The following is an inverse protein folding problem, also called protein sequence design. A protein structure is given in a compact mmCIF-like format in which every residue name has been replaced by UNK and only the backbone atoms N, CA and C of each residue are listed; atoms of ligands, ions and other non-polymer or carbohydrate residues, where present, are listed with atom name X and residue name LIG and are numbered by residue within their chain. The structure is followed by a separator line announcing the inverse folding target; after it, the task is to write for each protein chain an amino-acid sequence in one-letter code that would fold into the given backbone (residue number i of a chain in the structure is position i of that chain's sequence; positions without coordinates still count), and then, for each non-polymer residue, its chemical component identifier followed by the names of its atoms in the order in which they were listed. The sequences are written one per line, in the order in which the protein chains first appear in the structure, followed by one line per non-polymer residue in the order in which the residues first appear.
data_IF_735109721363
#
_entry.id   IF_735109721363
#
_cell.length_a   1.000
_cell.length_b   1.000
_cell.length_c   1.000
_cell.angle_alpha   90.00
_cell.angle_beta   90.00
_cell.angle_gamma   90.00
#
_symmetry.space_group_name_H-M   'P 1'
#
loop_
_entity.id
_entity.type
_entity.pdbx_description
1 polymer ?
#
# COMPACT_ATOMS: atom_id res chain seq x y z
N UNK A 1 2.96 20.13 -20.63
CA UNK A 1 2.93 20.85 -19.91
C UNK A 1 2.44 19.87 -18.29
N UNK A 2 3.39 20.12 -17.61
CA UNK A 2 3.34 19.47 -16.55
C UNK A 2 1.96 19.82 -15.40
N UNK A 3 1.54 20.95 -15.68
CA UNK A 3 -0.18 21.34 -15.08
C UNK A 3 -0.76 21.20 -13.76
N UNK A 4 -1.09 19.43 -14.37
CA UNK A 4 -1.76 18.56 -12.91
C UNK A 4 -0.92 18.13 -11.56
N UNK A 5 0.60 18.43 -11.95
CA UNK A 5 1.90 17.83 -11.76
C UNK A 5 2.50 18.60 -10.41
N UNK A 6 1.94 20.05 -11.06
CA UNK A 6 3.41 21.16 -10.72
C UNK A 6 3.42 21.30 -9.02
N UNK A 7 2.53 21.19 -8.35
CA UNK A 7 2.35 21.47 -6.99
C UNK A 7 3.21 20.09 -6.55
N UNK A 8 2.99 19.16 -6.82
CA UNK A 8 3.52 17.86 -6.63
C UNK A 8 5.13 17.43 -6.77
N UNK A 9 5.20 18.07 -7.83
CA UNK A 9 6.82 18.27 -8.65
C UNK A 9 7.66 19.15 -7.74
N UNK A 10 7.02 20.20 -7.30
CA UNK A 10 7.59 21.65 -6.80
C UNK A 10 7.69 21.26 -5.58
N UNK A 11 6.88 20.44 -4.65
CA UNK A 11 7.07 19.59 -3.22
C UNK A 11 8.23 18.82 -3.49
N UNK A 12 8.22 17.63 -4.42
CA UNK A 12 9.37 16.67 -4.57
C UNK A 12 10.67 17.41 -4.44
N UNK A 13 10.70 18.11 -5.13
CA UNK A 13 12.06 18.93 -5.83
C UNK A 13 12.17 19.39 -4.17
N UNK A 14 11.39 19.72 -3.03
CA UNK A 14 11.87 20.39 -1.73
C UNK A 14 12.10 19.25 -0.82
N UNK A 15 11.94 18.05 -1.04
CA UNK A 15 12.24 16.89 -0.17
C UNK A 15 14.37 16.34 0.03
N UNK A 16 14.93 17.22 0.81
CA UNK A 16 16.23 16.31 0.40
C UNK A 16 16.18 14.77 0.38
N UNK A 17 16.92 14.70 -1.02
CA UNK A 17 17.03 13.42 -1.01
C UNK A 17 19.01 12.90 -0.70
N UNK A 18 18.66 12.75 0.90
CA UNK A 18 19.86 12.44 1.28
C UNK A 18 20.41 11.32 1.78
N UNK A 19 21.27 10.75 1.36
CA UNK A 19 21.31 9.52 2.07
C UNK A 19 21.25 8.13 0.84
N UNK A 20 21.19 7.35 1.48
CA UNK A 20 20.73 5.50 0.20
C UNK A 20 19.55 5.70 0.59
N UNK A 21 18.86 6.00 -0.75
CA UNK A 21 17.40 5.93 -1.44
C UNK A 21 17.07 4.75 -1.12
N UNK A 22 16.01 4.52 -0.28
CA UNK A 22 15.02 3.14 -0.25
C UNK A 22 13.94 2.94 -1.80
N UNK A 23 14.26 3.53 -2.27
CA UNK A 23 13.84 3.16 -3.98
C UNK A 23 14.68 3.10 -5.28
N UNK A 24 15.88 2.90 -4.85
CA UNK A 24 16.98 2.79 -5.59
C UNK A 24 17.83 1.51 -5.34
N UNK A 25 17.70 0.70 -6.25
CA UNK A 25 18.48 -0.55 -5.76
C UNK A 25 18.88 -1.41 -7.29
N UNK A 26 20.56 -0.82 -7.61
CA UNK A 26 20.97 -1.87 -8.38
C UNK A 26 20.82 -2.94 -8.45
N UNK A 27 21.30 -3.79 -7.45
CA UNK A 27 21.23 -5.28 -7.44
C UNK A 27 19.64 -5.97 -7.88
N UNK A 28 18.47 -5.12 -8.13
CA UNK A 28 17.04 -5.25 -8.22
C UNK A 28 17.11 -4.81 -9.96
N UNK A 29 18.12 -4.48 -10.46
CA UNK A 29 17.91 -3.78 -11.92
C UNK A 29 18.76 -4.74 -12.62
N UNK A 30 18.00 -5.83 -13.51
CA UNK A 30 18.46 -6.88 -14.59
C UNK A 30 18.99 -6.30 -16.09
N UNK A 31 17.72 -7.00 -16.69
CA UNK A 31 17.32 -6.62 -18.02
C UNK A 31 16.53 -5.23 -18.24
N UNK A 32 15.89 -4.50 -17.36
CA UNK A 32 15.14 -3.59 -17.03
C UNK A 32 15.16 -2.88 -16.16
N UNK A 33 15.03 -1.68 -16.32
CA UNK A 33 15.02 -0.43 -15.18
C UNK A 33 13.99 -0.46 -14.84
N UNK A 34 13.21 0.38 -13.59
CA UNK A 34 11.83 1.22 -13.46
C UNK A 34 11.48 1.85 -14.36
N UNK A 35 9.91 1.65 -14.66
CA UNK A 35 9.26 2.64 -15.92
C UNK A 35 9.05 3.82 -14.96
N UNK A 36 9.50 5.21 -15.65
CA UNK A 36 9.40 6.72 -14.91
C UNK A 36 9.65 7.91 -16.00
N UNK A 37 8.82 8.57 -16.09
CA UNK A 37 8.72 9.66 -16.96
C UNK A 37 9.78 10.24 -17.85
N UNK A 38 9.77 10.46 -18.98
CA UNK A 38 10.76 10.68 -19.69
C UNK A 38 11.19 12.09 -19.66
N UNK A 39 12.22 12.85 -20.42
CA UNK A 39 12.38 14.05 -20.54
C UNK A 39 10.92 14.50 -21.57
N UNK A 40 10.79 14.09 -22.16
CA UNK A 40 10.06 14.25 -23.52
C UNK A 40 8.63 15.22 -23.42
N UNK A 41 8.22 16.27 -23.42
CA UNK A 41 7.29 16.60 -23.28
C UNK A 41 5.95 15.84 -23.94
N UNK A 42 5.08 15.59 -23.13
CA UNK A 42 4.00 15.01 -23.30
C UNK A 42 2.77 15.89 -23.28
N UNK A 43 1.64 16.25 -24.03
CA UNK A 43 0.56 16.87 -24.70
C UNK A 43 -0.77 15.96 -23.86
N UNK A 44 -1.31 15.98 -22.69
CA UNK A 44 -1.47 15.10 -21.95
C UNK A 44 -3.18 15.12 -22.90
N UNK A 45 -3.47 16.35 -23.87
CA UNK A 45 -5.17 16.00 -24.55
C UNK A 45 -5.24 15.07 -26.04
N UNK A 46 -4.02 14.78 -26.15
CA UNK A 46 -3.33 13.90 -27.47
C UNK A 46 -3.28 12.55 -26.81
N UNK A 47 -3.42 12.03 -25.41
CA UNK A 47 -3.47 10.92 -25.39
C UNK A 47 -4.93 10.11 -24.92
N UNK A 48 -4.87 9.42 -25.38
CA UNK A 48 -6.17 8.69 -25.11
C UNK A 48 -6.76 8.58 -23.34
N UNK A 49 -7.74 8.53 -22.81
CA UNK A 49 -8.47 7.87 -21.85
C UNK A 49 -7.28 7.04 -20.87
N UNK A 50 -7.16 5.43 -21.77
CA UNK A 50 -6.62 4.52 -21.01
C UNK A 50 -4.27 5.00 -21.33
N UNK A 51 -4.25 5.30 -21.77
CA UNK A 51 -2.94 6.45 -22.09
C UNK A 51 -2.71 6.71 -21.19
N UNK A 52 -3.78 7.98 -21.04
CA UNK A 52 -4.07 8.93 -20.02
C UNK A 52 -3.65 8.54 -18.09
N UNK A 53 -4.58 7.39 -18.07
CA UNK A 53 -4.74 6.96 -16.93
C UNK A 53 -3.56 6.13 -16.17
N UNK A 54 -2.91 5.58 -17.02
CA UNK A 54 -1.72 4.70 -17.17
C UNK A 54 -0.42 5.77 -17.21
N UNK A 55 -0.33 6.74 -17.98
CA UNK A 55 0.45 7.68 -17.66
C UNK A 55 0.49 8.52 -16.37
N UNK A 56 -0.70 8.90 -16.13
CA UNK A 56 -1.08 9.48 -14.69
C UNK A 56 -0.49 8.72 -13.65
N UNK A 57 -0.81 7.10 -13.41
CA UNK A 57 -0.20 6.07 -12.54
C UNK A 57 1.14 6.27 -12.31
N UNK A 58 2.20 6.70 -13.44
CA UNK A 58 3.57 6.32 -13.75
C UNK A 58 4.13 7.38 -12.57
N UNK A 59 3.37 8.58 -13.38
CA UNK A 59 4.12 10.16 -12.69
C UNK A 59 3.54 10.48 -10.96
N UNK A 60 2.33 9.63 -10.52
CA UNK A 60 2.40 9.50 -9.59
C UNK A 60 2.64 8.70 -8.41
N UNK A 61 3.56 7.71 -8.96
CA UNK A 61 3.98 6.77 -8.44
C UNK A 61 5.53 7.52 -8.39
N UNK A 62 5.76 7.62 -9.52
CA UNK A 62 7.08 8.71 -9.62
C UNK A 62 7.47 9.75 -8.53
N UNK A 63 6.71 10.89 -8.31
CA UNK A 63 6.55 11.42 -7.66
C UNK A 63 6.31 11.06 -5.63
N UNK A 64 6.00 10.38 -5.62
CA UNK A 64 4.94 9.60 -4.48
C UNK A 64 6.45 9.15 -3.66
N UNK A 65 7.37 8.70 -4.25
CA UNK A 65 8.42 8.05 -4.06
C UNK A 65 10.08 8.96 -3.67
N UNK A 66 9.38 10.27 -4.17
CA UNK A 66 9.96 11.22 -3.89
C UNK A 66 9.80 12.40 -2.90
N UNK A 67 8.14 11.98 -2.43
CA UNK A 67 7.62 12.90 -1.10
C UNK A 67 8.34 12.09 -0.07
N UNK A 68 8.00 12.64 1.78
CA UNK A 68 8.42 12.52 2.23
C UNK A 68 7.47 11.14 2.88
N UNK A 69 7.65 10.58 4.05
CA UNK A 69 7.02 9.51 4.05
C UNK A 69 5.13 9.87 4.89
N UNK A 70 4.90 9.36 4.96
CA UNK A 70 3.42 9.23 5.51
C UNK A 70 3.65 9.10 7.09
N UNK A 71 3.23 9.84 7.91
CA UNK A 71 3.23 9.89 9.35
C UNK A 71 1.71 9.35 9.64
N UNK A 72 2.00 8.53 10.81
CA UNK A 72 0.36 8.14 11.56
C UNK A 72 0.94 8.15 13.51
N UNK A 73 -0.34 8.31 14.15
CA UNK A 73 -0.03 7.89 15.00
C UNK A 73 -0.59 7.17 15.68
N UNK A 74 -0.33 6.10 16.22
CA UNK A 74 -1.49 5.11 16.56
C UNK A 74 -1.54 4.93 18.20
N UNK A 75 -2.37 4.75 18.36
CA UNK A 75 -3.13 4.91 20.01
C UNK A 75 -3.57 3.66 20.17
N UNK A 76 -2.64 2.83 21.83
CA UNK A 76 -3.52 1.71 21.43
C UNK A 76 -4.09 1.69 23.18
N UNK A 77 -5.41 1.21 23.33
CA UNK A 77 -5.98 1.00 24.92
C UNK A 77 -6.24 0.15 24.95
N UNK A 78 -5.51 -0.39 25.96
CA UNK A 78 -5.98 -2.22 26.94
C UNK A 78 -7.01 -1.56 28.42
N UNK A 79 -8.23 -2.23 28.27
CA UNK A 79 -8.82 -2.15 29.76
C UNK A 79 -9.05 -3.41 30.37
N UNK A 80 -9.05 -3.55 31.36
CA UNK A 80 -8.85 -4.76 32.00
C UNK A 80 -10.47 -4.51 33.02
N UNK A 81 -11.40 -5.53 32.51
CA UNK A 81 -12.06 -5.56 33.06
C UNK A 81 -12.78 -6.93 33.71
N UNK A 82 -12.78 -7.32 35.53
CA UNK A 82 -12.35 -8.41 36.18
C UNK A 82 -11.29 -9.39 35.73
N UNK A 83 -11.68 -10.21 35.04
CA UNK A 83 -10.67 -10.89 34.18
C UNK A 83 -10.26 -10.91 32.66
N UNK A 84 -11.24 -9.95 32.21
CA UNK A 84 -11.40 -10.08 31.03
C UNK A 84 -10.56 -8.74 30.20
N UNK A 85 -9.09 -8.68 28.95
CA UNK A 85 -9.11 -7.53 28.94
C UNK A 85 -9.32 -7.37 27.02
N UNK A 86 -9.53 -5.78 27.47
CA UNK A 86 -9.84 -5.64 25.90
C UNK A 86 -9.22 -4.25 25.15
N UNK A 87 -8.90 -4.61 24.10
CA UNK A 87 -7.80 -3.74 23.19
C UNK A 87 -8.71 -3.13 22.25
N UNK A 88 -8.61 -1.52 22.30
CA UNK A 88 -9.20 -0.67 21.19
C UNK A 88 -7.74 -0.02 20.67
N UNK A 89 -7.64 -0.02 19.06
CA UNK A 89 -6.77 0.54 18.25
C UNK A 89 -7.56 1.71 17.54
N UNK A 90 -6.95 2.81 17.56
CA UNK A 90 -6.53 4.14 16.78
C UNK A 90 -5.94 4.31 16.20
N UNK A 91 -5.99 4.79 14.81
CA UNK A 91 -4.58 5.10 13.92
C UNK A 91 -5.46 6.71 13.26
N UNK A 92 -4.43 7.88 13.34
CA UNK A 92 -4.76 9.06 12.87
C UNK A 92 -3.88 9.39 12.19
N UNK A 93 -4.00 9.93 11.08
CA UNK A 93 -2.69 10.56 10.10
C UNK A 93 -2.36 11.70 10.41
N UNK A 94 -0.86 12.07 10.55
CA UNK A 94 -0.25 13.39 11.00
C UNK A 94 -0.09 14.13 10.26
N UNK A 95 0.90 13.58 9.51
CA UNK A 95 1.63 13.94 8.14
C UNK A 95 1.03 13.03 7.10
N UNK A 96 0.41 13.55 6.07
CA UNK A 96 0.25 13.17 4.77
C UNK A 96 1.32 12.57 3.64
N UNK A 97 1.73 13.27 3.67
CA UNK A 97 3.13 12.69 3.14
C UNK A 97 2.96 12.15 1.46
N UNK A 98 3.93 11.09 1.00
CA UNK A 98 3.55 10.40 -0.39
C UNK A 98 1.65 10.22 -1.08
N UNK A 99 1.27 10.05 0.31
CA UNK A 99 -0.17 9.67 0.05
C UNK A 99 -1.18 11.25 -1.03
N UNK A 100 -0.46 12.29 -0.46
CA UNK A 100 -0.70 13.88 -1.36
C UNK A 100 -0.47 13.38 -2.73
N UNK A 101 0.25 12.40 -2.94
CA UNK A 101 0.11 12.31 -5.07
C UNK A 101 -0.87 11.79 -5.34
N UNK A 102 -1.95 11.09 -4.53
CA UNK A 102 -2.98 10.13 -4.63
C UNK A 102 -4.16 10.54 -4.34
N UNK A 103 -4.77 11.89 -3.62
CA UNK A 103 -5.81 12.85 -2.93
C UNK A 103 -6.64 12.93 -4.16
N UNK A 104 -6.43 13.30 -5.69
CA UNK A 104 -7.49 13.17 -6.46
C UNK A 104 -8.02 12.29 -7.43
N UNK A 105 -7.10 11.05 -6.92
CA UNK A 105 -7.15 9.93 -7.75
C UNK A 105 -7.45 8.48 -6.67
N UNK A 106 -8.32 8.73 -5.90
CA UNK A 106 -9.17 7.75 -5.18
C UNK A 106 -9.63 6.81 -5.81
N UNK A 107 -9.37 6.18 -6.92
CA UNK A 107 -9.87 4.61 -7.29
C UNK A 107 -10.48 3.83 -5.77
N UNK A 108 -11.86 4.22 -5.84
CA UNK A 108 -12.16 3.11 -4.79
C UNK A 108 -11.86 1.76 -5.46
N UNK A 109 -10.54 1.30 -4.90
CA UNK A 109 -10.52 -0.20 -4.53
C UNK A 109 -11.05 -0.07 -3.30
N UNK A 110 -12.35 -1.40 -3.46
CA UNK A 110 -12.62 -1.60 -2.44
C UNK A 110 -12.35 -3.07 -2.57
N UNK A 111 -10.79 -2.93 -2.28
CA UNK A 111 -9.43 -4.02 -1.32
C UNK A 111 -10.43 -3.99 0.02
N UNK A 112 -11.37 -4.42 0.03
CA UNK A 112 -12.14 -5.38 1.07
C UNK A 112 -11.14 -6.68 1.77
N UNK A 113 -10.22 -6.45 1.82
CA UNK A 113 -8.78 -7.44 1.97
C UNK A 113 -7.92 -6.46 3.11
N UNK A 114 -7.97 -5.94 3.40
CA UNK A 114 -7.48 -4.65 3.91
C UNK A 114 -8.34 -4.73 4.85
N UNK A 115 -8.16 -5.05 6.51
CA UNK A 115 -8.42 -4.71 7.62
C UNK A 115 -7.77 -3.29 8.07
N UNK A 116 -8.32 -1.96 7.00
CA UNK A 116 -8.45 -0.74 6.94
C UNK A 116 -8.40 -0.97 8.69
N UNK A 117 -7.58 -0.43 9.38
CA UNK A 117 -7.58 0.14 11.07
C UNK A 117 -8.25 1.14 10.45
N UNK A 118 -10.29 1.79 10.38
CA UNK A 118 -10.38 2.54 10.37
C UNK A 118 -10.14 3.90 10.71
N UNK A 119 -9.70 5.31 10.50
CA UNK A 119 -9.35 5.93 11.01
C UNK A 119 -10.43 6.54 12.42
N UNK A 120 -9.94 5.64 13.69
CA UNK A 120 -10.67 5.83 14.54
C UNK A 120 -9.83 6.57 15.53
N UNK A 121 -10.48 7.59 15.76
CA UNK A 121 -10.03 9.04 16.83
C UNK A 121 -10.30 8.43 18.28
N UNK A 122 -9.33 7.49 18.78
CA UNK A 122 -9.26 7.32 20.12
C UNK A 122 -9.45 8.45 20.98
N UNK A 123 -10.12 8.65 22.42
CA UNK A 123 -9.81 9.30 23.39
C UNK A 123 -8.18 9.27 24.16
N UNK A 124 -7.91 10.60 24.15
CA UNK A 124 -6.39 10.47 25.25
C UNK A 124 -6.90 10.05 26.46
N UNK A 125 -5.94 8.87 27.15
CA UNK A 125 -6.42 8.17 28.24
C UNK A 125 -5.16 8.14 29.11
N UNK A 126 -5.12 8.13 30.36
CA UNK A 126 -3.57 7.98 31.28
C UNK A 126 -4.21 6.48 31.73
N UNK A 127 -2.35 6.30 31.83
CA UNK A 127 -2.55 4.72 32.60
C UNK A 127 -3.05 4.89 33.48
N UNK A 128 -3.81 3.78 34.15
CA UNK A 128 -4.23 3.78 35.46
C UNK A 128 -5.59 4.68 35.74
N UNK A 129 -6.11 4.94 34.66
CA UNK A 129 -7.32 5.84 34.78
C UNK A 129 -8.55 4.89 35.13
N UNK A 130 -9.65 4.97 35.75
CA UNK A 130 -10.77 4.08 35.93
C UNK A 130 -11.50 4.66 35.42
N UNK A 131 -12.25 3.55 34.40
CA UNK A 131 -13.49 4.10 33.62
C UNK A 131 -14.41 3.54 34.49
N UNK A 132 -15.92 4.63 34.58
CA UNK A 132 -16.53 4.50 35.03
C UNK A 132 -18.60 4.08 34.72
N UNK A 133 -18.75 2.72 34.86
CA UNK A 133 -19.47 2.66 34.24
C UNK A 133 -19.66 2.24 32.71
N UNK A 134 -18.78 0.99 32.27
CA UNK A 134 -18.75 1.01 30.77
C UNK A 134 -19.91 0.24 30.51
N UNK A 135 -20.36 0.90 29.49
CA UNK A 135 -21.46 -0.07 28.69
C UNK A 135 -20.55 -0.99 27.27
N UNK A 136 -21.51 -2.61 27.80
CA UNK A 136 -20.61 -3.67 26.99
C UNK A 136 -21.58 -3.70 26.10
N UNK A 137 -21.22 -4.20 24.88
CA UNK A 137 -22.67 -5.27 24.37
C UNK A 137 -21.79 -6.02 23.25
N UNK A 138 -22.35 -7.26 23.19
CA UNK A 138 -22.01 -8.21 22.83
C UNK A 138 -22.74 -8.30 21.04
N UNK A 139 -21.64 -8.21 20.04
CA UNK A 139 -22.14 -8.30 18.83
C UNK A 139 -22.05 -9.92 18.09
N UNK A 140 -23.12 -10.58 17.35
CA UNK A 140 -22.57 -11.99 16.76
C UNK A 140 -22.48 -11.48 15.11
N UNK A 141 -21.46 -12.11 14.91
CA UNK A 141 -21.33 -11.78 13.57
C UNK A 141 -20.57 -13.43 12.89
N UNK A 142 -20.64 -13.56 11.66
CA UNK A 142 -19.81 -14.59 10.95
C UNK A 142 -19.08 -14.74 10.20
N UNK A 143 -17.98 -15.44 10.08
CA UNK A 143 -16.48 -15.03 9.52
C UNK A 143 -16.90 -15.41 8.09
N UNK A 144 -16.34 -14.63 7.22
CA UNK A 144 -16.41 -14.76 5.40
C UNK A 144 -14.87 -15.00 5.37
N UNK A 145 -15.41 -16.54 3.77
CA UNK A 145 -14.30 -16.78 3.16
C UNK A 145 -13.39 -15.45 2.87
N UNK A 146 -11.94 -15.69 2.63
CA UNK A 146 -11.50 -14.71 1.79
C UNK A 146 -11.80 -14.20 0.25
N UNK A 147 -11.83 -13.13 0.25
CA UNK A 147 -12.01 -12.57 -1.60
C UNK A 147 -11.16 -13.38 -2.25
N UNK A 148 -12.12 -13.69 -3.04
CA UNK A 148 -11.45 -14.39 -4.52
C UNK A 148 -10.37 -13.21 -5.25
N UNK A 149 -9.50 -14.30 -5.85
CA UNK A 149 -8.46 -13.36 -6.51
C UNK A 149 -8.82 -12.66 -7.87
N UNK A 150 -8.62 -11.05 -7.44
CA UNK A 150 -8.66 -10.25 -9.14
C UNK A 150 -7.14 -10.70 -9.68
N UNK A 151 -7.10 -10.24 -11.04
CA UNK A 151 -6.13 -10.03 -11.47
C UNK A 151 -4.47 -9.77 -10.90
N UNK A 152 -4.72 -8.22 -10.02
CA UNK A 152 -4.16 -7.27 -9.30
C UNK A 152 -3.65 -8.35 -8.13
N UNK A 153 -4.61 -8.84 -7.63
CA UNK A 153 -4.45 -9.84 -6.39
C UNK A 153 -3.54 -10.79 -6.41
N UNK A 154 -3.89 -11.59 -7.71
CA UNK A 154 -3.19 -12.77 -8.39
C UNK A 154 -1.90 -12.27 -8.77
N UNK A 155 -1.18 -11.02 -9.45
CA UNK A 155 -0.29 -11.05 -9.48
C UNK A 155 0.81 -10.89 -8.71
N UNK A 156 0.04 -10.15 -7.37
CA UNK A 156 0.89 -9.95 -6.33
C UNK A 156 0.80 -11.37 -5.83
N UNK A 157 0.43 -12.37 -5.71
CA UNK A 157 0.26 -13.24 -5.28
C UNK A 157 1.40 -14.42 -5.52
N UNK A 158 1.59 -14.23 -7.41
CA UNK A 158 2.75 -14.55 -7.91
C UNK A 158 4.29 -14.17 -7.53
N UNK A 159 3.86 -12.63 -7.53
CA UNK A 159 5.40 -12.48 -6.74
C UNK A 159 5.68 -12.55 -5.20
N UNK A 160 4.82 -13.34 -4.40
CA UNK A 160 5.38 -13.07 -2.76
C UNK A 160 4.01 -14.64 -3.01
N UNK A 161 4.25 -15.67 -3.40
CA UNK A 161 3.66 -16.86 -3.30
C UNK A 161 3.90 -17.80 -2.16
N UNK A 162 4.73 -17.23 -1.34
CA UNK A 162 5.19 -17.76 0.09
C UNK A 162 4.13 -17.74 1.02
N UNK A 163 3.45 -16.86 0.68
CA UNK A 163 2.30 -16.11 1.85
C UNK A 163 1.10 -17.66 1.92
N UNK A 164 0.90 -18.04 0.64
CA UNK A 164 -0.05 -18.84 0.21
C UNK A 164 0.42 -20.40 0.39
N UNK A 165 1.80 -20.54 0.26
CA UNK A 165 1.99 -22.12 0.79
C UNK A 165 1.53 -22.50 2.02
N UNK A 166 1.37 -23.54 1.74
CA UNK A 166 0.45 -24.68 3.33
C UNK A 166 1.89 -25.49 4.36
N UNK A 167 2.88 -25.31 3.45
CA UNK A 167 4.66 -26.17 3.49
C UNK A 167 5.61 -24.90 3.28
N UNK A 168 6.18 -24.39 5.02
CA UNK A 168 6.80 -23.60 4.65
C UNK A 168 8.26 -23.73 5.00
N UNK A 169 8.72 -25.04 4.27
CA UNK A 169 10.13 -25.26 4.15
C UNK A 169 11.18 -24.29 3.91
N UNK A 170 12.23 -23.92 4.28
CA UNK A 170 13.20 -22.71 4.48
C UNK A 170 13.81 -22.72 3.13
N UNK A 171 14.68 -24.19 2.82
CA UNK A 171 14.74 -24.25 1.18
C UNK A 171 13.61 -24.15 0.21
N UNK A 172 12.60 -24.49 0.54
CA UNK A 172 11.81 -23.86 -0.91
C UNK A 172 11.35 -22.67 -0.78
N UNK A 173 11.10 -22.00 0.52
CA UNK A 173 11.12 -20.37 0.54
C UNK A 173 11.96 -19.67 0.10
N UNK A 174 13.19 -19.80 0.35
CA UNK A 174 14.50 -19.24 -0.11
C UNK A 174 15.02 -19.58 -1.75
N UNK A 175 14.90 -20.67 -2.33
CA UNK A 175 14.40 -20.88 -3.63
C UNK A 175 13.38 -20.05 -4.50
N UNK A 176 12.22 -19.68 -3.98
CA UNK A 176 11.00 -18.95 -4.50
C UNK A 176 11.26 -17.58 -4.13
N UNK A 177 12.30 -17.22 -2.97
CA UNK A 177 12.53 -16.03 -3.40
C UNK A 177 13.64 -15.64 -4.14
N UNK A 178 14.62 -16.23 -4.45
CA UNK A 178 15.72 -16.08 -5.14
C UNK A 178 14.95 -16.04 -6.84
N UNK A 179 14.78 -16.88 -6.72
CA UNK A 179 13.64 -16.70 -8.26
C UNK A 179 12.52 -15.61 -8.34
N UNK A 180 12.43 -15.04 -7.69
CA UNK A 180 11.64 -13.59 -7.64
C UNK A 180 10.31 -14.30 -8.05
N UNK A 181 9.67 -15.21 -7.60
CA UNK A 181 8.52 -15.59 -7.16
C UNK A 181 7.77 -16.80 -8.66
N UNK A 182 6.93 -16.56 -8.63
CA UNK A 182 6.29 -17.45 -10.01
C UNK A 182 6.29 -16.80 -11.32
N UNK A 183 6.66 -17.36 -12.21
CA UNK A 183 7.11 -16.38 -13.62
C UNK A 183 7.72 -15.26 -13.68
N UNK A 184 8.05 -14.82 -14.63
CA UNK A 184 8.93 -13.43 -14.61
C UNK A 184 7.93 -12.18 -14.83
N UNK A 185 8.34 -10.72 -15.05
CA UNK A 185 7.60 -9.96 -15.10
C UNK A 185 6.58 -9.98 -16.70
N UNK A 186 7.69 -10.38 -17.13
CA UNK A 186 7.40 -10.73 -18.64
C UNK A 186 6.15 -11.30 -19.08
N UNK A 187 6.02 -12.93 -18.13
CA UNK A 187 4.89 -14.07 -18.71
C UNK A 187 3.70 -13.57 -17.50
N UNK A 188 4.41 -13.15 -16.88
CA UNK A 188 2.97 -13.18 -15.80
C UNK A 188 1.35 -12.54 -16.35
N UNK A 189 1.77 -12.02 -17.04
CA UNK A 189 0.28 -11.36 -17.52
C UNK A 189 -0.35 -12.27 -18.54
N UNK A 190 0.78 -12.87 -19.07
CA UNK A 190 -0.04 -13.88 -20.23
C UNK A 190 0.13 -15.12 -18.83
N UNK A 191 0.51 -15.58 -18.61
CA UNK A 191 0.00 -16.69 -17.26
C UNK A 191 -1.62 -16.08 -17.35
N UNK A 192 -1.80 -14.71 -16.46
CA UNK A 192 -3.21 -14.73 -16.13
C UNK A 192 -4.32 -14.41 -16.83
N UNK A 193 -3.36 -13.86 -17.98
CA UNK A 193 -4.79 -13.77 -19.75
C UNK A 193 -4.85 -15.09 -19.92
N UNK A 194 -4.66 -16.03 -19.64
CA UNK A 194 -4.74 -17.62 -19.99
C UNK A 194 -5.63 -18.73 -19.19
N UNK A 195 -6.25 -17.53 -17.92
CA UNK A 195 -7.10 -18.22 -16.77
C UNK A 195 -8.62 -18.13 -17.18
N UNK A 196 -8.75 -16.96 -17.76
CA UNK A 196 -9.67 -16.37 -18.02
C UNK A 196 -10.07 -16.58 -20.01
#
# INVERSE_FOLDING_TARGET
SIGPYKALAQQAKRSPLNGKLFFVNDAKVSDHHAIIPTEQYVQLSALSNEERRIYDLVVRRFLAVLLPPCVYEETVIQASIEKECFTARGKRMVEKGWQEAYEDNRYDEEDETKEEVREQNLPLLEAGMKIGQPKISLREGKTKPPARFTEGTLLSAMENPVRYMENRDSSLVKTIGEAGGLGTVATRADIIGKLF
#
